data_IF_960932368170
#
_entry.id   IF_960932368170
#
_cell.length_a   1.000
_cell.length_b   1.000
_cell.length_c   1.000
_cell.angle_alpha   90.00
_cell.angle_beta   90.00
_cell.angle_gamma   90.00
#
_symmetry.space_group_name_H-M   'P 1'
#
loop_
_entity.id
_entity.type
_entity.pdbx_description
1 polymer ?
#
# COMPACT_ATOMS: atom_id res chain seq x y z
N UNK A 1 -27.96 13.59 12.89
CA UNK A 1 -26.64 12.49 13.23
C UNK A 1 -26.56 11.62 11.53
N UNK A 2 -28.46 10.79 11.27
CA UNK A 2 -27.88 9.79 10.59
C UNK A 2 -28.13 10.25 9.19
N UNK A 3 -28.00 11.28 8.85
CA UNK A 3 -27.53 12.18 7.55
C UNK A 3 -25.96 12.32 7.14
N UNK A 4 -25.36 12.25 8.27
CA UNK A 4 -24.37 12.97 8.38
C UNK A 4 -23.33 11.50 8.00
N UNK A 5 -24.00 10.27 9.16
CA UNK A 5 -23.19 8.56 8.52
C UNK A 5 -23.38 8.04 7.09
N UNK A 6 -24.66 8.74 6.83
CA UNK A 6 -24.93 8.57 5.51
C UNK A 6 -24.01 8.59 4.44
N UNK A 7 -23.73 10.08 4.69
CA UNK A 7 -23.39 11.09 3.90
C UNK A 7 -21.35 10.40 3.58
N UNK A 8 -21.08 10.43 5.24
CA UNK A 8 -19.94 9.64 5.39
C UNK A 8 -19.47 8.10 4.59
N UNK A 9 -20.58 7.67 5.35
CA UNK A 9 -20.58 6.22 3.96
C UNK A 9 -20.34 6.27 2.57
N UNK A 10 -21.08 7.27 2.06
CA UNK A 10 -21.40 6.60 0.94
C UNK A 10 -20.22 8.04 0.09
N UNK A 11 -19.81 8.87 0.89
CA UNK A 11 -17.96 9.23 0.35
C UNK A 11 -17.00 8.17 0.67
N UNK A 12 -16.80 7.53 1.75
CA UNK A 12 -15.91 6.46 1.94
C UNK A 12 -16.23 5.42 0.40
N UNK A 13 -17.07 4.73 -0.15
CA UNK A 13 -17.53 4.05 -1.41
C UNK A 13 -17.01 4.91 -2.15
N UNK A 14 -17.31 5.78 -2.35
CA UNK A 14 -16.90 6.89 -3.80
C UNK A 14 -15.12 6.99 -3.81
N UNK A 15 -14.51 7.10 -2.23
CA UNK A 15 -13.24 7.32 -2.29
C UNK A 15 -12.56 5.34 -2.65
N UNK A 16 -13.25 4.22 -2.08
CA UNK A 16 -12.57 3.28 -2.85
C UNK A 16 -13.15 3.11 -4.25
N UNK A 17 -13.74 3.10 -4.54
CA UNK A 17 -14.57 3.36 -6.22
C UNK A 17 -13.24 3.96 -6.96
N UNK A 18 -13.21 5.21 -6.17
CA UNK A 18 -12.07 5.83 -7.10
C UNK A 18 -10.34 5.64 -6.82
N UNK A 19 -10.53 4.83 -5.43
CA UNK A 19 -9.03 3.91 -5.80
C UNK A 19 -8.68 2.55 -6.59
N UNK A 20 -10.10 2.17 -6.84
CA UNK A 20 -10.27 0.58 -7.56
C UNK A 20 -10.25 0.84 -8.78
N UNK A 21 -10.53 2.03 -9.40
CA UNK A 21 -10.78 2.89 -11.16
C UNK A 21 -9.15 3.02 -11.46
N UNK A 22 -8.27 3.13 -10.39
CA UNK A 22 -7.08 3.85 -10.98
C UNK A 22 -5.93 2.55 -11.45
N UNK A 23 -5.37 2.29 -11.84
CA UNK A 23 -4.05 1.55 -13.17
C UNK A 23 -3.15 1.34 -12.02
N UNK A 24 -3.17 -0.19 -11.63
CA UNK A 24 -2.17 -1.06 -11.12
C UNK A 24 -0.64 0.01 -11.55
N UNK A 25 -0.47 0.43 -12.77
CA UNK A 25 0.46 0.80 -13.42
C UNK A 25 1.67 2.50 -12.91
N UNK A 26 0.24 2.71 -11.86
CA UNK A 26 0.96 4.13 -11.28
C UNK A 26 1.59 4.17 -10.18
N UNK A 27 2.21 2.67 -9.77
CA UNK A 27 3.60 2.13 -8.91
C UNK A 27 4.55 2.68 -9.22
N UNK A 28 4.64 2.09 -10.48
CA UNK A 28 6.30 2.08 -11.04
C UNK A 28 6.91 3.99 -11.08
N UNK A 29 5.91 4.53 -11.22
CA UNK A 29 6.20 6.28 -10.41
C UNK A 29 6.75 6.88 -9.53
N UNK A 30 5.99 6.46 -8.70
CA UNK A 30 6.25 6.38 -7.22
C UNK A 30 7.92 5.41 -6.18
N UNK A 31 7.94 4.43 -7.07
CA UNK A 31 9.51 3.64 -6.66
C UNK A 31 9.97 3.92 -7.40
N UNK A 32 10.34 4.83 -8.52
CA UNK A 32 11.56 5.22 -9.65
C UNK A 32 11.67 6.39 -8.68
N UNK A 33 10.80 7.18 -7.72
CA UNK A 33 11.14 8.27 -6.94
C UNK A 33 11.90 7.81 -5.64
N UNK A 34 11.25 7.04 -5.09
CA UNK A 34 12.31 6.70 -4.08
C UNK A 34 13.46 6.26 -4.55
N UNK A 35 13.56 5.15 -5.43
CA UNK A 35 15.08 4.58 -5.75
C UNK A 35 16.04 6.09 -6.56
N UNK A 36 15.33 7.01 -7.23
CA UNK A 36 16.17 8.13 -7.62
C UNK A 36 16.68 9.26 -5.99
N UNK A 37 16.21 9.15 -5.14
CA UNK A 37 16.54 9.95 -3.87
C UNK A 37 17.34 9.04 -3.28
N UNK A 38 18.01 7.51 -3.28
CA UNK A 38 18.38 6.63 -2.63
C UNK A 38 19.86 6.80 -4.05
N UNK A 39 19.67 7.09 -4.53
CA UNK A 39 20.86 6.94 -5.75
C UNK A 39 21.42 8.23 -5.85
N UNK A 40 20.95 9.21 -5.87
CA UNK A 40 21.19 11.02 -5.31
C UNK A 40 22.02 11.05 -4.31
N UNK A 41 21.31 10.66 -2.86
CA UNK A 41 22.15 10.52 -1.54
C UNK A 41 23.51 9.72 -1.74
N UNK A 42 23.55 8.61 -2.37
CA UNK A 42 24.91 7.41 -2.65
C UNK A 42 25.94 8.38 -3.46
N UNK A 43 25.30 8.82 -4.72
CA UNK A 43 25.58 9.78 -5.42
C UNK A 43 26.55 11.07 -4.40
N UNK A 44 26.26 11.81 -3.72
CA UNK A 44 26.28 12.97 -3.15
C UNK A 44 26.98 12.08 -1.80
N UNK A 45 27.16 11.13 -1.20
CA UNK A 45 28.15 10.66 -0.49
C UNK A 45 29.55 9.70 -1.19
N UNK A 46 29.38 9.90 -2.21
CA UNK A 46 30.97 9.62 -3.38
C UNK A 46 31.22 10.50 -3.64
N UNK A 47 30.51 12.27 -3.95
CA UNK A 47 31.28 12.98 -4.08
C UNK A 47 31.76 13.95 -3.02
N UNK A 48 31.49 13.69 -2.06
CA UNK A 48 31.44 13.94 -0.19
C UNK A 48 33.20 13.47 0.31
N UNK A 49 32.95 11.86 -0.42
CA UNK A 49 34.07 10.97 0.02
C UNK A 49 35.10 11.50 -0.75
N UNK A 50 35.29 12.25 -2.24
CA UNK A 50 36.37 12.64 -3.07
C UNK A 50 36.68 13.78 -3.00
N UNK A 51 36.26 15.06 -2.16
CA UNK A 51 36.35 15.82 -1.83
C UNK A 51 37.23 16.15 -0.46
N UNK A 52 37.58 15.38 -0.10
CA UNK A 52 38.25 14.92 1.06
C UNK A 52 39.87 14.22 1.19
N UNK A 53 39.51 13.85 -0.26
CA UNK A 53 40.98 12.72 -0.51
C UNK A 53 41.90 13.66 -1.53
N UNK A 54 41.31 14.69 -2.08
CA UNK A 54 41.61 15.58 -3.21
C UNK A 54 42.47 16.51 -2.99
N UNK A 55 42.61 16.77 -1.46
CA UNK A 55 43.19 17.71 -0.61
C UNK A 55 44.60 17.48 0.09
N UNK A 56 45.24 15.93 0.43
CA UNK A 56 46.12 14.79 0.23
C UNK A 56 47.73 14.93 -0.74
N UNK A 57 46.51 14.59 -1.40
CA UNK A 57 47.12 13.99 -2.94
C UNK A 57 48.00 15.44 -3.65
N UNK A 58 48.59 16.31 -3.17
CA UNK A 58 49.34 17.69 -3.68
C UNK A 58 50.77 17.31 -3.28
N UNK A 59 51.56 16.92 -2.75
CA UNK A 59 52.78 16.62 -1.99
C UNK A 59 53.69 15.12 -2.44
N UNK A 60 53.62 14.78 -3.30
CA UNK A 60 55.02 13.95 -3.50
C UNK A 60 54.92 13.79 -5.08
N UNK A 61 56.18 14.51 -5.57
CA UNK A 61 56.50 14.32 -6.76
C UNK A 61 56.85 12.99 -7.77
N UNK A 62 56.72 13.04 -8.96
CA UNK A 62 58.09 12.73 -10.42
C UNK A 62 57.91 11.49 -10.38
N UNK A 63 57.41 10.66 -11.84
CA UNK A 63 58.61 10.45 -12.70
C UNK A 63 57.78 9.43 -13.56
N UNK A 64 57.82 9.30 -14.95
CA UNK A 64 57.85 8.70 -16.12
C UNK A 64 57.02 7.38 -16.28
N UNK A 65 56.34 6.58 -17.25
CA UNK A 65 56.72 6.84 -18.75
C UNK A 65 55.73 6.41 -19.35
N UNK A 66 55.82 7.02 -20.89
CA UNK A 66 55.23 6.76 -21.86
C UNK A 66 54.57 5.35 -21.75
N UNK A 67 53.59 4.09 -22.48
CA UNK A 67 53.51 3.86 -23.90
C UNK A 67 51.76 3.69 -24.39
N UNK A 68 51.87 3.43 -25.13
CA UNK A 68 50.75 3.20 -26.59
C UNK A 68 50.10 1.77 -26.35
N UNK A 69 48.91 1.42 -26.89
CA UNK A 69 48.20 0.73 -27.60
C UNK A 69 48.65 -0.23 -28.86
N UNK A 70 48.23 -1.63 -28.48
CA UNK A 70 47.85 -2.30 -29.20
C UNK A 70 47.70 -3.63 -29.03
N UNK A 71 46.34 -4.54 -29.52
CA UNK A 71 46.12 -5.96 -29.57
C UNK A 71 45.57 -7.09 -29.27
N UNK A 72 44.58 -7.41 -29.04
CA UNK A 72 43.85 -8.43 -29.41
C UNK A 72 43.77 -9.87 -28.74
N UNK A 73 42.91 -10.28 -28.10
CA UNK A 73 42.61 -11.90 -28.65
C UNK A 73 41.10 -11.87 -27.21
N UNK A 74 39.89 -12.17 -27.88
CA UNK A 74 38.84 -12.80 -26.80
C UNK A 74 38.84 -13.08 -25.34
N UNK A 75 37.52 -13.41 -24.99
CA UNK A 75 36.09 -13.76 -25.44
C UNK A 75 35.39 -14.03 -24.27
N UNK A 76 34.02 -13.67 -24.88
CA UNK A 76 33.06 -13.34 -23.31
C UNK A 76 32.74 -14.32 -22.26
N UNK A 77 32.14 -13.59 -21.45
CA UNK A 77 31.52 -13.76 -20.32
C UNK A 77 30.87 -13.00 -19.60
N UNK A 78 29.84 -11.73 -19.95
CA UNK A 78 29.58 -10.43 -18.83
C UNK A 78 28.20 -10.39 -19.55
N UNK A 79 27.25 -11.20 -20.22
CA UNK A 79 26.18 -10.66 -20.54
C UNK A 79 25.18 -11.65 -19.71
N UNK A 80 25.29 -12.81 -19.83
CA UNK A 80 23.91 -13.24 -19.20
C UNK A 80 23.61 -13.49 -17.30
N UNK A 81 24.82 -12.98 -16.82
CA UNK A 81 25.26 -12.95 -15.22
C UNK A 81 23.53 -11.40 -14.88
N UNK A 82 23.45 -10.21 -15.73
CA UNK A 82 22.72 -9.19 -15.46
C UNK A 82 20.97 -9.37 -15.61
N UNK A 83 20.74 -10.00 -16.86
CA UNK A 83 19.10 -10.01 -17.23
C UNK A 83 18.85 -11.38 -16.17
N UNK A 84 19.30 -12.14 -15.35
CA UNK A 84 18.80 -12.88 -14.42
C UNK A 84 18.46 -11.87 -13.24
N UNK A 85 19.20 -11.06 -12.91
CA UNK A 85 19.24 -10.38 -11.68
C UNK A 85 17.89 -9.16 -11.75
N UNK A 86 17.78 -8.86 -13.39
CA UNK A 86 16.89 -7.92 -13.07
C UNK A 86 15.37 -8.27 -13.29
N UNK A 87 15.34 -10.02 -14.12
CA UNK A 87 14.20 -10.18 -13.89
C UNK A 87 13.51 -11.05 -12.71
N UNK A 88 14.80 -11.08 -11.61
CA UNK A 88 14.35 -11.67 -10.26
C UNK A 88 13.55 -10.17 -9.33
N UNK A 89 14.66 -9.05 -9.80
CA UNK A 89 14.28 -7.96 -9.11
C UNK A 89 13.02 -7.46 -9.32
N UNK A 90 12.95 -7.36 -10.81
CA UNK A 90 11.25 -6.68 -11.43
C UNK A 90 9.83 -7.64 -10.82
N UNK A 91 10.48 -9.19 -11.41
CA UNK A 91 9.38 -10.12 -10.70
C UNK A 91 9.18 -9.84 -9.02
N UNK A 92 10.02 -9.67 -8.30
CA UNK A 92 9.75 -9.65 -6.87
C UNK A 92 9.10 -7.57 -6.22
N UNK A 93 9.57 -7.19 -7.24
CA UNK A 93 8.76 -5.63 -7.83
C UNK A 93 7.07 -5.77 -7.84
N UNK A 94 7.24 -6.52 -8.72
CA UNK A 94 5.75 -7.07 -8.56
C UNK A 94 4.95 -7.46 -7.74
N UNK A 95 5.54 -8.86 -7.32
CA UNK A 95 4.93 -9.23 -6.15
C UNK A 95 4.82 -8.20 -4.68
N UNK A 96 5.66 -7.57 -4.24
CA UNK A 96 5.86 -6.66 -3.19
C UNK A 96 4.30 -5.44 -3.56
N UNK A 97 4.23 -5.21 -4.90
CA UNK A 97 3.38 -4.53 -5.32
C UNK A 97 1.42 -5.04 -5.37
N UNK A 98 1.63 -6.25 -5.44
CA UNK A 98 0.38 -7.09 -5.43
C UNK A 98 0.24 -7.33 -4.01
N UNK A 99 1.21 -7.64 -3.01
CA UNK A 99 1.16 -7.67 -1.35
C UNK A 99 0.64 -6.32 -0.61
N UNK A 100 1.37 -5.00 -0.94
CA UNK A 100 0.70 -4.17 -0.47
C UNK A 100 -0.33 -3.34 -0.86
N UNK A 101 -0.82 -3.87 -2.50
CA UNK A 101 -2.53 -3.38 -2.40
C UNK A 101 -3.61 -4.15 -2.16
N UNK A 102 -3.34 -5.56 -1.93
CA UNK A 102 -4.36 -6.67 -1.25
C UNK A 102 -4.22 -5.81 0.16
N UNK A 103 -3.24 -6.05 1.32
CA UNK A 103 -3.21 -5.15 2.37
C UNK A 103 -4.05 -3.76 2.65
N UNK A 104 -3.34 -2.85 1.74
CA UNK A 104 -4.15 -1.55 0.95
C UNK A 104 -5.75 -2.00 1.39
N UNK A 105 -6.40 -2.50 0.08
CA UNK A 105 -7.93 -2.99 -0.09
C UNK A 105 -8.50 -3.49 1.17
N UNK A 106 -8.41 -4.09 2.15
CA UNK A 106 -8.32 -4.64 3.21
C UNK A 106 -8.66 -3.76 4.36
N UNK A 107 -7.37 -2.99 4.50
CA UNK A 107 -7.43 -1.70 5.45
C UNK A 107 -8.88 -0.96 4.92
N UNK A 108 -9.35 -0.21 3.91
CA UNK A 108 -10.11 0.37 3.22
C UNK A 108 -11.48 -0.48 3.24
N UNK A 109 -11.63 -1.62 3.48
CA UNK A 109 -13.33 -2.25 4.02
C UNK A 109 -13.14 -2.66 5.24
N UNK A 110 -12.09 -2.38 6.08
CA UNK A 110 -11.93 -2.31 7.45
C UNK A 110 -12.45 -1.07 8.08
N UNK A 111 -12.36 -0.32 7.06
CA UNK A 111 -12.98 1.24 7.50
C UNK A 111 -14.37 1.39 6.99
N UNK A 112 -14.59 0.92 6.03
CA UNK A 112 -16.01 0.82 5.25
C UNK A 112 -16.51 0.13 6.76
N UNK A 113 -16.38 -0.73 6.73
CA UNK A 113 -17.73 -1.74 7.92
C UNK A 113 -17.64 -0.59 9.29
N UNK A 114 -16.74 -0.10 9.62
CA UNK A 114 -17.05 0.54 10.62
C UNK A 114 -18.02 2.00 10.02
N UNK A 115 -17.84 2.18 9.02
CA UNK A 115 -19.20 3.67 8.70
C UNK A 115 -20.00 2.85 8.39
N UNK A 116 -20.62 2.08 7.70
CA UNK A 116 -21.83 0.96 7.78
C UNK A 116 -22.34 0.75 8.84
N UNK A 117 -21.36 -0.13 9.71
CA UNK A 117 -21.95 -0.27 10.94
C UNK A 117 -21.84 1.04 11.96
N UNK A 118 -21.78 2.26 11.81
CA UNK A 118 -22.07 3.46 12.71
C UNK A 118 -23.61 3.95 11.92
N UNK A 119 -23.72 3.83 10.22
CA UNK A 119 -24.80 3.86 9.36
C UNK A 119 -26.01 2.91 10.59
N UNK A 120 -25.56 1.53 9.98
CA UNK A 120 -27.05 0.56 10.49
C UNK A 120 -27.59 1.03 12.44
N UNK A 121 -26.51 1.70 12.86
CA UNK A 121 -26.51 1.63 14.67
C UNK A 121 -27.64 2.80 14.73
N UNK A 122 -27.02 4.06 13.73
CA UNK A 122 -27.89 5.10 13.74
C UNK A 122 -29.56 4.75 13.54
N UNK A 123 -29.78 3.64 13.10
CA UNK A 123 -31.21 3.49 12.47
C UNK A 123 -31.73 2.77 13.66
N UNK A 124 -31.16 2.66 15.30
CA UNK A 124 -31.45 1.80 15.72
C UNK A 124 -31.83 0.34 15.57
N UNK A 125 -30.88 -0.31 14.43
CA UNK A 125 -31.12 -1.70 14.55
C UNK A 125 -29.69 -2.41 15.40
N UNK A 126 -29.56 -3.23 15.79
CA UNK A 126 -28.65 -3.92 16.47
C UNK A 126 -28.61 -5.59 16.86
N UNK A 127 -27.62 -6.22 17.41
CA UNK A 127 -27.59 -7.21 17.30
C UNK A 127 -27.60 -8.49 16.56
N UNK A 128 -27.85 -9.57 16.17
CA UNK A 128 -27.65 -10.49 14.91
C UNK A 128 -27.69 -9.92 13.70
N UNK A 129 -28.86 -9.50 13.43
CA UNK A 129 -29.34 -8.91 12.15
C UNK A 129 -28.34 -7.57 11.39
N UNK A 130 -28.11 -6.46 12.54
CA UNK A 130 -27.36 -5.86 12.40
C UNK A 130 -26.01 -6.14 11.46
N UNK A 131 -25.47 -6.94 12.31
CA UNK A 131 -24.02 -7.81 11.93
C UNK A 131 -24.51 -8.47 10.67
N UNK A 132 -25.72 -9.17 10.38
CA UNK A 132 -25.81 -9.54 8.74
C UNK A 132 -25.76 -8.53 7.80
N UNK A 133 -26.87 -7.63 7.94
CA UNK A 133 -26.58 -6.27 7.12
C UNK A 133 -25.30 -5.96 6.62
N UNK A 134 -24.70 -5.34 7.89
CA UNK A 134 -23.50 -4.91 7.58
C UNK A 134 -22.06 -6.30 6.96
N UNK A 135 -22.22 -7.37 7.04
CA UNK A 135 -21.47 -8.18 6.66
C UNK A 135 -21.94 -8.63 4.92
N UNK A 136 -23.39 -8.50 5.08
CA UNK A 136 -23.85 -8.53 3.44
C UNK A 136 -23.62 -7.59 2.37
N UNK A 137 -23.19 -6.27 3.28
CA UNK A 137 -23.37 -4.90 2.77
C UNK A 137 -22.14 -4.91 2.30
N UNK A 138 -20.90 -5.09 3.30
CA UNK A 138 -19.55 -4.92 2.68
C UNK A 138 -19.07 -5.70 1.73
N UNK A 139 -19.81 -7.46 1.78
CA UNK A 139 -19.45 -7.95 0.88
C UNK A 139 -20.23 -8.27 -0.18
N UNK A 140 -21.12 -7.69 -0.67
CA UNK A 140 -21.90 -7.21 -1.81
C UNK A 140 -20.73 -5.62 -2.18
N UNK A 141 -20.36 -5.09 -1.66
CA UNK A 141 -19.29 -3.91 -2.47
C UNK A 141 -18.43 -4.79 -3.04
N UNK A 142 -17.63 -5.00 -1.40
CA UNK A 142 -16.11 -6.26 -2.35
C UNK A 142 -16.44 -6.57 -3.58
N UNK A 143 -17.49 -7.90 -3.96
CA UNK A 143 -18.21 -8.38 -5.11
C UNK A 143 -18.35 -7.48 -6.33
N UNK A 144 -18.45 -6.42 -5.72
CA UNK A 144 -18.71 -4.95 -6.72
C UNK A 144 -17.59 -4.65 -7.72
N UNK A 145 -17.11 -4.46 -6.40
CA UNK A 145 -15.25 -3.54 -6.41
C UNK A 145 -14.80 -4.51 -7.49
N UNK A 146 -14.64 -5.68 -6.83
CA UNK A 146 -13.54 -6.77 -7.93
C UNK A 146 -14.18 -6.67 -9.01
N UNK A 147 -15.41 -7.18 -9.33
CA UNK A 147 -15.73 -6.85 -10.40
C UNK A 147 -15.96 -5.40 -11.55
N UNK A 148 -15.90 -4.62 -10.65
CA UNK A 148 -15.28 -3.00 -11.58
C UNK A 148 -14.27 -3.27 -11.82
N UNK A 149 -12.91 -3.87 -11.21
CA UNK A 149 -11.54 -3.89 -11.60
C UNK A 149 -11.33 -4.50 -12.54
N UNK A 150 -12.31 -5.66 -12.86
CA UNK A 150 -12.18 -6.52 -14.12
C UNK A 150 -12.40 -5.85 -15.44
N UNK A 151 -12.59 -4.52 -15.66
CA UNK A 151 -12.89 -3.62 -16.61
C UNK A 151 -12.09 -2.71 -16.69
N UNK A 152 -11.34 -2.79 -15.86
CA UNK A 152 -9.98 -1.83 -15.80
C UNK A 152 -8.68 -2.46 -16.51
N UNK A 153 -7.99 -1.85 -17.56
CA UNK A 153 -7.20 -2.72 -18.14
C UNK A 153 -6.10 -2.65 -17.19
N UNK A 154 -5.04 -3.78 -17.56
CA UNK A 154 -4.28 -3.60 -17.14
C UNK A 154 -4.07 -4.88 -15.11
N UNK A 155 -5.48 -4.68 -14.66
CA UNK A 155 -5.62 -5.25 -13.62
C UNK A 155 -6.30 -7.05 -13.49
N UNK A 156 -5.82 -7.68 -12.83
CA UNK A 156 -6.49 -8.90 -12.76
C UNK A 156 -7.53 -9.18 -11.65
N UNK A 157 -8.59 -9.31 -11.78
CA UNK A 157 -9.49 -10.23 -10.61
C UNK A 157 -9.62 -11.55 -10.21
N UNK A 158 -9.24 -11.37 -8.86
CA UNK A 158 -9.25 -12.83 -8.04
C UNK A 158 -10.19 -12.58 -6.92
N UNK A 159 -10.36 -13.68 -6.96
CA UNK A 159 -11.60 -14.01 -5.43
C UNK A 159 -10.82 -14.32 -4.08
N UNK A 160 -9.60 -14.30 -3.92
CA UNK A 160 -8.82 -13.91 -2.92
C UNK A 160 -8.80 -12.49 -2.88
N UNK A 161 -8.86 -11.54 -3.45
CA UNK A 161 -9.46 -10.28 -3.00
C UNK A 161 -10.56 -10.09 -2.48
N UNK A 162 -11.66 -10.32 -2.88
CA UNK A 162 -12.68 -10.19 -2.38
C UNK A 162 -13.05 -11.04 -1.22
N UNK A 163 -11.90 -12.12 -0.60
CA UNK A 163 -11.64 -13.07 0.41
C UNK A 163 -10.77 -12.02 1.27
N UNK A 164 -9.99 -10.90 1.12
CA UNK A 164 -8.73 -10.35 1.94
C UNK A 164 -9.28 -9.12 2.52
N UNK A 165 -10.64 -8.64 1.51
CA UNK A 165 -11.36 -7.23 1.76
C UNK A 165 -12.58 -7.54 2.56
N UNK A 166 -13.39 -8.79 2.52
CA UNK A 166 -14.06 -9.27 3.38
C UNK A 166 -13.58 -9.77 4.67
N UNK A 167 -12.53 -10.11 5.44
CA UNK A 167 -11.46 -10.01 6.19
C UNK A 167 -11.40 -8.94 6.92
N UNK A 168 -11.23 -8.32 6.34
CA UNK A 168 -11.42 -6.75 6.69
C UNK A 168 -12.10 -6.11 7.06
N UNK A 169 -13.26 -6.41 6.51
CA UNK A 169 -15.01 -5.81 6.96
C UNK A 169 -14.95 -6.35 8.41
N UNK A 170 -14.70 -7.39 8.39
CA UNK A 170 -14.91 -8.96 9.94
C UNK A 170 -14.19 -7.73 10.90
N UNK A 171 -12.85 -7.39 11.05
CA UNK A 171 -12.15 -7.27 11.26
C UNK A 171 -13.13 -5.59 12.06
N UNK A 172 -13.05 -4.64 10.95
CA UNK A 172 -13.59 -3.26 11.06
C UNK A 172 -14.91 -3.64 11.66
N UNK A 173 -16.12 -4.73 11.88
CA UNK A 173 -17.30 -5.08 12.56
C UNK A 173 -16.36 -5.24 14.03
N UNK A 174 -15.90 -5.81 14.29
CA UNK A 174 -15.20 -6.38 15.78
C UNK A 174 -14.17 -4.77 16.48
N UNK A 175 -14.01 -3.88 15.77
CA UNK A 175 -13.36 -2.92 16.17
C UNK A 175 -14.58 -1.89 16.49
N UNK A 176 -15.44 -1.86 15.59
CA UNK A 176 -16.35 -0.89 15.53
C UNK A 176 -17.48 -1.29 16.97
N UNK A 177 -17.35 -2.71 17.44
CA UNK A 177 -18.36 -3.19 18.96
C UNK A 177 -17.40 -2.95 19.86
N UNK A 178 -16.19 -3.66 19.81
CA UNK A 178 -15.29 -3.23 21.01
C UNK A 178 -15.66 -1.81 21.49
N UNK A 179 -15.25 -1.03 20.39
CA UNK A 179 -15.26 0.58 20.83
C UNK A 179 -16.80 1.24 21.89
N UNK A 180 -17.98 0.40 20.50
CA UNK A 180 -19.02 0.70 21.14
C UNK A 180 -18.98 0.16 22.61
N UNK A 181 -19.20 -0.81 23.16
CA UNK A 181 -19.00 -1.84 24.59
C UNK A 181 -18.37 -0.70 25.16
N UNK A 182 -16.91 -0.42 25.04
CA UNK A 182 -16.34 0.07 26.02
C UNK A 182 -16.88 1.47 26.05
N UNK A 183 -17.64 2.52 25.44
CA UNK A 183 -18.15 4.00 25.37
C UNK A 183 -19.56 3.79 26.57
N UNK A 184 -20.43 2.45 25.91
CA UNK A 184 -21.24 2.29 26.69
C UNK A 184 -21.18 2.01 28.09
N UNK A 185 -20.16 0.88 28.35
CA UNK A 185 -19.26 1.08 29.94
C UNK A 185 -19.18 1.85 31.00
N UNK A 186 -18.37 2.72 29.73
CA UNK A 186 -17.76 4.42 30.25
C UNK A 186 -19.19 5.06 31.08
N UNK A 187 -19.99 5.21 29.94
CA UNK A 187 -21.11 5.85 29.97
C UNK A 187 -22.31 5.96 30.95
N UNK A 188 -22.60 4.14 30.98
CA UNK A 188 -23.10 3.62 32.57
C UNK A 188 -22.31 3.94 33.74
N UNK A 189 -21.25 3.70 33.92
CA UNK A 189 -20.33 3.95 35.50
C UNK A 189 -20.43 5.67 35.80
N UNK A 190 -20.59 6.39 34.52
CA UNK A 190 -20.44 7.92 34.81
C UNK A 190 -22.34 7.75 35.40
N UNK A 191 -22.92 6.97 34.98
CA UNK A 191 -24.19 7.78 35.50
C UNK A 191 -24.90 6.89 37.08
N UNK A 192 -24.31 5.98 37.23
CA UNK A 192 -24.13 5.60 38.30
C UNK A 192 -23.21 6.51 39.50
N UNK A 193 -22.55 7.10 38.69
CA UNK A 193 -21.73 8.25 39.71
C UNK A 193 -22.78 9.90 40.05
N UNK A 194 -23.65 9.45 39.67
CA UNK A 194 -24.31 11.13 39.27
C UNK A 194 -25.77 10.92 40.22
N UNK A 195 -26.15 9.74 39.90
CA UNK A 195 -27.36 9.18 40.92
C UNK A 195 -26.95 9.29 42.27
#
# INVERSE_FOLDING_TARGET
>A
MKKITIILCLFWMGFIFYMSSNNGQISHGQSTKVVKIIENAKSKIETETQDKNTSEIKADKSADNEQKANGDTGTGNGVQANKNTTNLQSAKLEELDHIVRKNAHGFLYMTLAVFVSSTIFSFNKKGKDAVIYILFTCLFYAVTDEFHQAFVPGRTSMVSDILVDFCGAIIGLLIFYFVYYKIYTIYASKKLERN
#
